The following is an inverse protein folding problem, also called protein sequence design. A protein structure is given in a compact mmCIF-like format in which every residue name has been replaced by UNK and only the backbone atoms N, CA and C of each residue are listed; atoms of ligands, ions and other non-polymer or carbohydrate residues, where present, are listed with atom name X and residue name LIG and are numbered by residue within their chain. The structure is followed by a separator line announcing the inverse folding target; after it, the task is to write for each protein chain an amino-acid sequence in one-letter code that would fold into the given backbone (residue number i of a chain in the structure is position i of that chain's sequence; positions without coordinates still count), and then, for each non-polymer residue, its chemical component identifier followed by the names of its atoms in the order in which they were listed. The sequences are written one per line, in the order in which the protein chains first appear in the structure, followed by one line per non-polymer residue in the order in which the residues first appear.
data_IF_586711888818
#
_entry.id   IF_586711888818
#
_cell.length_a   1.000
_cell.length_b   1.000
_cell.length_c   1.000
_cell.angle_alpha   90.00
_cell.angle_beta   90.00
_cell.angle_gamma   90.00
#
_symmetry.space_group_name_H-M   'P 1'
#
loop_
_entity.id
_entity.type
_entity.pdbx_description
1 polymer ?
#
# COMPACT_ATOMS: atom_id res chain seq x y z
N UNK A 1 -0.56 -2.99 -8.55
CA UNK A 1 -1.68 -4.07 -9.03
C UNK A 1 -2.38 -3.95 -10.03
N UNK A 2 -3.35 -4.41 -9.93
CA UNK A 2 -4.49 -3.26 -11.12
C UNK A 2 -4.55 -1.97 -11.41
N UNK A 3 -4.96 -1.43 -12.09
CA UNK A 3 -4.58 0.24 -11.84
C UNK A 3 -5.97 0.49 -11.06
N UNK A 4 -7.15 0.35 -11.56
CA UNK A 4 -8.73 1.08 -10.30
C UNK A 4 -8.44 0.38 -9.29
N UNK A 5 -7.44 -0.53 -8.67
CA UNK A 5 -7.31 -0.92 -7.23
C UNK A 5 -6.66 0.10 -6.72
N UNK A 6 -5.40 0.52 -7.39
CA UNK A 6 -4.20 1.17 -6.96
C UNK A 6 -4.76 2.30 -6.89
N UNK A 7 -5.76 2.93 -8.39
CA UNK A 7 -6.23 4.37 -7.74
C UNK A 7 -7.04 4.58 -6.93
N UNK A 8 -7.93 3.92 -6.44
CA UNK A 8 -8.77 3.60 -4.80
C UNK A 8 -8.13 3.21 -3.98
N UNK A 9 -6.98 2.73 -3.76
CA UNK A 9 -6.46 2.64 -2.79
C UNK A 9 -5.26 3.93 -2.80
N UNK A 10 -4.98 4.66 -3.46
CA UNK A 10 -3.98 5.80 -3.18
C UNK A 10 -4.99 6.79 -3.05
N UNK A 11 -6.16 7.32 -3.40
CA UNK A 11 -7.06 7.94 -2.91
C UNK A 11 -7.50 7.73 -0.78
N UNK A 12 -7.57 6.99 -0.83
CA UNK A 12 -7.61 6.09 0.56
C UNK A 12 -6.93 6.78 1.06
N UNK A 13 -5.44 6.03 1.19
CA UNK A 13 -4.21 6.17 1.84
C UNK A 13 -4.06 7.93 2.38
N UNK A 14 -4.43 8.74 0.96
CA UNK A 14 -3.87 9.83 1.16
C UNK A 14 -5.09 10.70 2.25
N UNK A 15 -5.80 10.24 2.04
CA UNK A 15 -7.41 10.89 2.60
C UNK A 15 -7.53 10.47 4.15
N UNK A 16 -6.72 9.49 4.65
CA UNK A 16 -6.08 9.02 5.78
C UNK A 16 -4.89 9.97 6.27
N UNK A 17 -4.32 10.31 5.65
CA UNK A 17 -3.35 11.38 5.69
C UNK A 17 -2.02 10.31 5.94
N UNK A 18 -1.90 9.37 4.82
CA UNK A 18 -1.38 8.33 4.15
C UNK A 18 -0.32 8.61 2.94
N UNK A 19 1.11 9.13 2.18
CA UNK A 19 1.78 10.04 1.23
C UNK A 19 1.20 8.41 0.46
N UNK A 20 1.06 8.25 -0.37
CA UNK A 20 1.31 7.34 -1.70
C UNK A 20 2.67 7.57 -2.09
N UNK A 21 3.89 7.26 -2.12
CA UNK A 21 5.28 7.74 -2.34
C UNK A 21 5.93 6.72 -3.96
N UNK A 22 4.90 5.75 -3.93
CA UNK A 22 4.79 5.00 -5.16
C UNK A 22 3.44 4.28 -5.65
N UNK A 23 2.82 4.23 -6.82
CA UNK A 23 1.96 3.77 -7.52
C UNK A 23 2.31 3.22 -8.50
N UNK A 24 1.91 2.02 -8.83
CA UNK A 24 2.57 1.38 -9.35
C UNK A 24 1.43 -0.35 -9.96
N UNK A 25 1.47 -0.28 -11.37
CA UNK A 25 0.78 -1.16 -12.24
C UNK A 25 1.49 -1.92 -13.79
N UNK A 26 1.14 -3.02 -13.84
CA UNK A 26 1.43 -3.72 -15.01
C UNK A 26 0.55 -3.47 -16.16
N UNK A 27 -0.49 -3.00 -16.21
CA UNK A 27 -1.54 -2.55 -17.04
C UNK A 27 -0.59 -1.02 -17.43
N UNK A 28 -1.47 -0.75 -18.61
CA UNK A 28 -1.07 0.25 -19.26
C UNK A 28 -1.98 0.79 -20.24
N UNK A 29 -3.04 2.08 -19.09
CA UNK A 29 -4.02 2.83 -19.57
C UNK A 29 -3.47 4.05 -20.74
N UNK A 30 -2.82 4.12 -20.00
CA UNK A 30 -2.31 5.48 -19.99
C UNK A 30 -2.96 6.53 -19.75
N UNK A 31 -3.91 6.21 -18.69
CA UNK A 31 -4.80 7.11 -17.78
C UNK A 31 -4.22 7.28 -16.38
N UNK A 32 -3.66 6.25 -15.99
CA UNK A 32 -3.30 6.04 -14.70
C UNK A 32 -2.46 7.04 -13.87
N UNK A 33 -1.55 7.36 -14.36
CA UNK A 33 -0.80 8.24 -13.45
C UNK A 33 -1.77 10.00 -13.44
N UNK A 34 -2.78 10.50 -14.30
CA UNK A 34 -3.48 11.60 -14.29
C UNK A 34 -4.98 11.01 -13.12
N UNK A 35 -5.24 9.75 -13.46
CA UNK A 35 -6.16 9.20 -12.26
C UNK A 35 -5.41 9.09 -10.86
N UNK A 36 -4.14 8.86 -10.63
CA UNK A 36 -3.63 8.69 -9.29
C UNK A 36 -3.92 10.38 -8.83
N UNK A 37 -2.56 11.25 -10.03
CA UNK A 37 -2.50 12.94 -9.37
C UNK A 37 -4.28 12.95 -8.84
N UNK A 38 -5.89 13.00 -9.80
CA UNK A 38 -6.42 13.15 -9.39
C UNK A 38 -7.00 13.03 -7.88
N UNK A 39 -7.15 12.27 -7.69
CA UNK A 39 -7.74 11.14 -6.18
C UNK A 39 -6.55 11.48 -5.19
N UNK A 40 -5.67 12.13 -5.42
CA UNK A 40 -4.69 12.68 -4.55
C UNK A 40 -4.79 14.21 -4.06
N UNK A 41 -4.75 14.88 -4.82
CA UNK A 41 -4.88 16.17 -5.02
C UNK A 41 -5.78 16.82 -3.87
N UNK A 42 -5.22 18.08 -2.79
CA UNK A 42 -5.53 18.42 -2.30
C UNK A 42 -5.03 17.10 -0.88
N UNK A 43 -4.91 16.12 -0.82
CA UNK A 43 -4.96 15.10 0.53
C UNK A 43 -2.95 15.16 0.38
N UNK A 44 -2.36 14.35 -0.38
CA UNK A 44 -0.72 14.07 -0.69
C UNK A 44 -0.18 15.36 -0.31
N UNK A 45 0.64 15.89 0.62
CA UNK A 45 1.78 16.57 0.06
C UNK A 45 2.78 16.59 -0.86
N UNK A 46 2.72 15.28 -1.18
CA UNK A 46 3.64 15.66 -2.63
C UNK A 46 2.89 14.75 -3.56
N UNK A 47 3.79 15.00 -4.72
CA UNK A 47 3.39 13.83 -6.06
C UNK A 47 3.52 12.69 -5.74
N UNK A 48 2.85 11.82 -6.02
CA UNK A 48 3.01 10.26 -6.12
C UNK A 48 3.76 9.76 -7.32
N UNK A 49 4.96 9.34 -6.97
CA UNK A 49 5.41 8.19 -8.48
C UNK A 49 5.04 7.37 -9.12
N UNK A 50 4.72 7.32 -10.11
CA UNK A 50 3.37 6.29 -11.02
C UNK A 50 4.55 5.49 -12.18
N UNK A 51 4.45 4.25 -11.79
CA UNK A 51 5.23 3.58 -12.72
C UNK A 51 4.08 2.46 -13.59
N UNK A 52 3.73 2.35 -15.00
CA UNK A 52 2.53 1.57 -15.80
C UNK A 52 3.97 1.26 -16.59
N UNK A 53 3.06 -0.07 -16.91
CA UNK A 53 3.90 -1.29 -17.41
C UNK A 53 4.91 -1.86 -16.88
N UNK A 54 4.82 -1.58 -15.70
CA UNK A 54 5.91 -2.23 -14.75
C UNK A 54 5.77 -3.80 -14.27
N UNK A 55 7.02 -4.44 -14.39
CA UNK A 55 7.22 -5.20 -13.81
C UNK A 55 7.50 -4.96 -12.13
N UNK A 56 7.90 -6.50 -11.34
CA UNK A 56 7.78 -6.12 -10.15
C UNK A 56 9.64 -6.00 -9.33
N UNK A 57 10.30 -6.29 -10.24
CA UNK A 57 11.82 -5.58 -10.49
C UNK A 57 11.63 -4.44 -10.21
N UNK A 58 11.57 -3.88 -11.50
CA UNK A 58 11.34 -2.21 -11.60
C UNK A 58 10.92 -1.55 -10.22
N UNK A 59 9.18 -2.19 -9.88
CA UNK A 59 8.82 -1.64 -8.73
C UNK A 59 9.98 -1.78 -7.47
N UNK A 60 10.64 -2.97 -7.42
CA UNK A 60 11.47 -3.02 -6.38
C UNK A 60 12.19 -2.71 -6.36
N UNK A 61 12.86 -1.89 -7.15
CA UNK A 61 13.90 -0.58 -7.53
C UNK A 61 14.02 0.39 -7.17
N UNK A 62 12.71 1.18 -7.65
CA UNK A 62 12.07 2.40 -7.01
C UNK A 62 11.30 2.26 -5.67
N UNK A 63 11.32 1.16 -5.23
CA UNK A 63 10.77 0.63 -3.43
C UNK A 63 11.76 1.14 -2.61
N UNK A 64 13.05 0.48 -3.37
CA UNK A 64 14.80 0.90 -2.28
C UNK A 64 14.89 2.16 -2.36
N UNK A 65 14.63 3.21 -3.55
CA UNK A 65 15.26 4.28 -3.36
C UNK A 65 14.35 5.26 -2.43
N UNK A 66 12.98 5.11 -2.67
CA UNK A 66 12.01 6.10 -2.07
C UNK A 66 12.00 5.32 -0.60
N UNK A 67 12.52 4.47 -0.34
CA UNK A 67 12.30 3.59 1.16
C UNK A 67 10.76 4.05 2.01
N UNK A 68 9.63 3.04 1.29
CA UNK A 68 8.82 3.46 1.99
C UNK A 68 8.20 2.71 3.31
N UNK A 69 7.67 3.33 4.27
CA UNK A 69 7.23 3.10 5.55
C UNK A 69 6.51 0.97 5.09
N UNK A 70 5.62 1.21 4.32
CA UNK A 70 4.74 0.33 4.37
C UNK A 70 4.71 -0.45 3.22
N UNK A 71 4.25 -1.45 2.64
CA UNK A 71 3.72 -2.14 1.32
C UNK A 71 2.34 -2.18 1.43
N UNK A 72 1.90 -1.70 0.54
CA UNK A 72 0.18 -2.34 0.28
C UNK A 72 -0.05 -2.75 -1.15
N UNK A 73 -0.24 -4.13 -1.25
CA UNK A 73 -0.71 -5.02 -2.41
C UNK A 73 -0.59 -6.49 -1.98
N UNK A 74 -0.86 -7.21 -3.07
CA UNK A 74 -0.71 -8.65 -2.78
C UNK A 74 0.82 -9.73 -2.44
N UNK A 75 0.28 -10.79 -2.13
CA UNK A 75 1.59 -11.78 -1.40
C UNK A 75 2.85 -11.84 -2.16
N UNK A 76 2.60 -11.52 -3.43
CA UNK A 76 3.96 -11.62 -3.99
C UNK A 76 4.86 -10.25 -3.66
N UNK A 77 4.40 -9.32 -2.98
CA UNK A 77 4.84 -7.99 -2.66
C UNK A 77 5.90 -8.17 -1.01
N UNK A 78 5.72 -9.61 -0.56
CA UNK A 78 6.14 -10.17 0.73
C UNK A 78 7.73 -10.26 0.39
N UNK A 79 8.45 -10.57 -0.49
CA UNK A 79 10.13 -10.65 -0.57
C UNK A 79 10.60 -9.01 -0.46
N UNK A 80 9.75 -8.01 -0.93
CA UNK A 80 10.22 -6.74 -1.39
C UNK A 80 10.02 -6.32 0.50
N UNK A 81 8.74 -6.40 0.91
CA UNK A 81 8.74 -6.09 2.12
C UNK A 81 9.63 -6.71 3.42
N UNK A 82 9.89 -7.82 3.11
CA UNK A 82 10.96 -8.62 4.26
C UNK A 82 12.22 -7.63 4.01
N UNK A 83 12.52 -7.32 2.93
CA UNK A 83 13.96 -6.61 2.27
C UNK A 83 14.05 -5.82 2.81
N UNK A 84 13.24 -4.52 2.81
CA UNK A 84 12.95 -3.23 3.55
C UNK A 84 12.47 -3.24 4.96
N UNK A 85 12.17 -4.41 5.62
CA UNK A 85 11.95 -4.33 6.68
C UNK A 85 10.70 -3.81 7.34
N UNK A 86 9.65 -3.96 6.00
CA UNK A 86 8.74 -2.55 6.48
C UNK A 86 7.31 -3.96 6.44
N UNK A 87 5.91 -3.33 7.07
CA UNK A 87 4.90 -4.08 7.06
C UNK A 87 4.77 -4.23 5.27
N UNK A 88 4.02 -5.58 5.46
CA UNK A 88 3.17 -5.84 4.35
C UNK A 88 1.55 -6.04 3.78
N UNK A 89 0.58 -4.61 3.74
CA UNK A 89 -1.00 -4.59 3.54
C UNK A 89 -1.41 -5.73 2.93
N UNK A 90 -1.98 -6.54 3.32
CA UNK A 90 -2.65 -7.72 2.02
C UNK A 90 -4.07 -7.35 1.33
N UNK A 91 -4.00 -6.88 0.33
CA UNK A 91 -4.83 -6.17 -0.70
C UNK A 91 -4.86 -6.64 -2.27
N UNK A 92 -6.05 -7.08 -2.61
CA UNK A 92 -6.10 -7.62 -4.18
C UNK A 92 -5.61 -8.95 -4.18
N UNK A 93 -5.16 -9.08 -5.33
CA UNK A 93 -5.32 -10.49 -5.81
C UNK A 93 -3.85 -10.85 -6.52
N UNK A 94 -3.00 -12.04 -5.95
CA UNK A 94 -3.45 -12.77 -5.26
C UNK A 94 -2.81 -12.77 -3.63
N UNK A 95 -3.94 -13.16 -3.07
CA UNK A 95 -3.43 -13.58 -1.24
C UNK A 95 -3.33 -14.90 -1.05
N UNK A 96 -2.40 -15.31 -1.09
CA UNK A 96 -2.20 -17.35 -0.85
C UNK A 96 -1.19 -17.61 0.21
N UNK A 97 -0.70 -16.45 0.76
CA UNK A 97 -0.19 -17.02 2.27
C UNK A 97 -0.75 -16.49 3.51
N UNK A 98 -2.21 -16.45 3.20
CA UNK A 98 -2.97 -16.46 4.53
C UNK A 98 -4.55 -16.68 4.02
N UNK A 99 -5.25 -17.55 5.08
CA UNK A 99 -6.24 -18.04 5.05
C UNK A 99 -7.42 -17.18 5.43
N UNK A 100 -8.28 -17.06 4.15
CA UNK A 100 -9.46 -16.39 3.96
C UNK A 100 -9.08 -15.05 3.70
N UNK A 101 -8.21 -14.61 2.21
CA UNK A 101 -7.53 -13.83 1.82
C UNK A 101 -8.53 -13.13 1.08
N UNK A 102 -9.59 -14.39 0.17
CA UNK A 102 -10.44 -14.10 -0.78
C UNK A 102 -11.95 -13.36 0.05
N UNK A 103 -11.70 -13.60 1.35
CA UNK A 103 -12.76 -12.99 2.49
C UNK A 103 -12.59 -11.49 2.74
N UNK A 104 -10.92 -11.24 2.74
CA UNK A 104 -11.12 -9.11 3.00
C UNK A 104 -11.55 -8.46 2.04
N UNK A 105 -12.36 -7.48 3.02
CA UNK A 105 -13.49 -6.78 2.21
C UNK A 105 -12.60 -5.58 1.48
N UNK A 106 -12.64 -4.83 0.33
CA UNK A 106 -11.62 -3.63 0.27
C UNK A 106 -13.00 -2.53 -0.13
N UNK A 107 -14.18 -2.82 -1.01
CA UNK A 107 -15.32 -1.49 -0.98
C UNK A 107 -16.26 -1.88 0.41
N UNK A 108 -17.23 -0.36 -0.14
CA UNK A 108 -17.94 0.47 1.01
C UNK A 108 -17.07 0.64 2.83
N UNK A 109 -18.35 0.93 2.90
CA UNK A 109 -17.82 1.23 4.95
C UNK A 109 -17.23 0.45 5.31
N UNK A 110 -17.68 -0.60 4.95
CA UNK A 110 -17.45 -1.96 6.09
C UNK A 110 -15.79 -1.81 5.68
N UNK A 111 -15.47 -2.39 4.15
CA UNK A 111 -14.31 -2.42 3.97
C UNK A 111 -13.24 -1.33 3.74
N UNK A 112 -13.37 -0.09 3.99
CA UNK A 112 -12.61 1.18 4.37
C UNK A 112 -12.48 0.95 5.75
N UNK A 113 -13.26 0.98 6.22
CA UNK A 113 -13.27 0.91 8.04
C UNK A 113 -11.97 -0.53 8.76
N UNK A 114 -12.44 -1.79 7.77
CA UNK A 114 -11.47 -2.81 7.99
C UNK A 114 -10.23 -2.54 7.22
N UNK A 115 -10.09 -1.44 6.12
CA UNK A 115 -8.37 -1.48 5.84
C UNK A 115 -8.32 -0.47 6.73
N UNK A 116 -8.77 0.54 6.87
CA UNK A 116 -8.27 1.44 7.80
C UNK A 116 -7.55 1.15 9.31
N UNK A 117 -7.95 -0.18 10.10
CA UNK A 117 -8.05 -0.63 11.17
C UNK A 117 -6.81 -1.74 10.86
N UNK A 118 -6.78 -2.17 9.64
CA UNK A 118 -5.43 -2.99 9.57
C UNK A 118 -4.40 -2.08 9.05
N UNK A 119 -4.25 -0.83 8.31
CA UNK A 119 -3.14 -0.13 8.31
C UNK A 119 -2.68 0.44 9.63
N UNK A 120 -3.54 0.94 10.07
CA UNK A 120 -2.77 1.52 11.90
C UNK A 120 -2.52 0.61 12.65
N UNK A 121 -2.82 -1.10 12.66
CA UNK A 121 -2.53 -1.38 13.36
C UNK A 121 -1.07 -1.95 13.25
N UNK A 122 -1.01 -2.18 11.78
CA UNK A 122 0.66 -2.65 11.65
C UNK A 122 1.52 -1.30 11.88
N UNK A 123 0.76 -0.03 11.31
CA UNK A 123 2.09 0.55 11.93
C UNK A 123 2.40 0.73 13.18
N UNK A 124 1.43 0.82 14.63
CA UNK A 124 1.57 0.39 15.81
C UNK A 124 2.57 -0.71 16.03
N UNK A 125 1.82 -2.09 15.44
CA UNK A 125 2.81 -3.11 15.71
C UNK A 125 3.93 -3.11 15.16
N UNK A 126 4.24 -2.23 14.11
CA UNK A 126 6.00 -1.79 13.66
C UNK A 126 6.49 -1.23 14.68
N UNK A 127 6.04 -0.08 14.97
CA UNK A 127 6.34 0.50 16.37
C UNK A 127 6.83 -0.09 17.68
N UNK A 128 5.72 -0.70 17.66
CA UNK A 128 5.87 -1.71 19.47
C UNK A 128 7.47 -2.17 18.87
N UNK A 129 7.44 -3.19 18.18
CA UNK A 129 8.13 -4.29 17.62
C UNK A 129 10.01 -3.83 17.56
N UNK A 130 9.90 -2.09 17.27
CA UNK A 130 11.02 -1.70 17.14
C UNK A 130 11.41 -0.79 18.41
N UNK A 131 10.93 -1.33 19.45
CA UNK A 131 10.75 -0.39 21.02
C UNK A 131 11.90 -1.17 21.80
N UNK A 132 12.53 -0.54 22.21
CA UNK A 132 13.79 -1.21 23.04
C UNK A 132 13.16 -1.46 24.19
N UNK A 133 12.25 -0.57 24.57
CA UNK A 133 11.71 -0.14 25.89
C UNK A 133 10.19 -1.32 26.38
N UNK A 134 9.93 -1.82 25.27
CA UNK A 134 8.47 -2.84 24.67
C UNK A 134 7.78 -1.92 25.58
N UNK A 135 6.60 -0.86 24.28
CA UNK A 135 6.02 -0.02 24.78
C UNK A 135 4.50 -1.08 25.32
N UNK A 136 3.89 -1.16 26.59
CA UNK A 136 2.99 -1.66 26.87
C UNK A 136 1.60 -1.31 27.37
N UNK A 137 1.99 0.32 26.77
CA UNK A 137 0.40 1.08 26.66
C UNK A 137 0.58 2.22 25.19
N UNK A 138 -0.02 1.41 24.32
CA UNK A 138 -0.71 3.03 23.34
C UNK A 138 -2.26 3.13 22.99
#
# INVERSE_FOLDING_TARGET
GEEDLVIGLAGFLAEIGVQPVLCASGAKSGRFAAAIRQVTEGFAPKESEVCEDTDFFAIAHRARELAPDIIVGHSKGYRLARELDVPLIRVGFPIHDRMGGQRILHLGYRGAQQLFDTVTNALIARKQNLSPVGYSYM
#
